data_IF_636029020689
#
_entry.id   IF_636029020689
#
_cell.length_a   1.000
_cell.length_b   1.000
_cell.length_c   1.000
_cell.angle_alpha   90.00
_cell.angle_beta   90.00
_cell.angle_gamma   90.00
#
_symmetry.space_group_name_H-M   'P 1'
#
loop_
_entity.id
_entity.type
_entity.pdbx_description
1 polymer ?
#
# COMPACT_ATOMS: atom_id res chain seq x y z
N UNK A 1 -76.86 39.41 32.97
CA UNK A 1 -76.10 40.67 31.69
C UNK A 1 -74.62 40.08 31.53
N UNK A 2 -74.60 39.56 30.39
CA UNK A 2 -73.64 38.65 29.73
C UNK A 2 -73.03 39.98 28.77
N UNK A 3 -71.92 40.18 28.86
CA UNK A 3 -70.69 40.99 28.06
C UNK A 3 -70.10 40.03 27.23
N UNK A 4 -70.56 39.72 26.29
CA UNK A 4 -70.06 39.66 24.66
C UNK A 4 -68.92 40.32 24.06
N UNK A 5 -67.77 39.84 24.96
CA UNK A 5 -66.60 41.03 24.44
C UNK A 5 -66.58 40.50 22.87
N UNK A 6 -67.22 41.61 22.10
CA UNK A 6 -66.52 41.67 20.65
C UNK A 6 -64.92 42.12 20.27
N UNK A 7 -64.55 40.91 20.27
CA UNK A 7 -62.80 41.10 19.29
C UNK A 7 -62.72 41.92 17.94
N UNK A 8 -62.25 42.92 17.99
CA UNK A 8 -62.23 43.90 16.96
C UNK A 8 -61.94 43.39 16.02
N UNK A 9 -62.62 43.33 14.83
CA UNK A 9 -62.47 42.59 13.38
C UNK A 9 -61.24 43.05 12.83
N UNK A 10 -60.86 43.59 12.85
CA UNK A 10 -59.52 44.42 12.54
C UNK A 10 -58.24 43.46 13.22
N UNK A 11 -57.93 42.85 14.28
CA UNK A 11 -57.20 41.82 14.54
C UNK A 11 -57.38 40.24 14.00
N UNK A 12 -58.78 40.17 13.39
CA UNK A 12 -58.36 38.99 13.42
C UNK A 12 -57.99 38.74 11.78
N UNK A 13 -58.47 40.12 10.85
CA UNK A 13 -57.84 40.19 9.38
C UNK A 13 -56.56 40.18 9.41
N UNK A 14 -55.80 40.88 10.24
CA UNK A 14 -54.42 41.00 10.70
C UNK A 14 -53.41 39.84 10.66
N UNK A 15 -54.44 38.70 11.67
CA UNK A 15 -53.86 37.63 11.92
C UNK A 15 -53.94 36.63 10.23
N UNK A 16 -55.59 36.21 10.09
CA UNK A 16 -55.44 36.14 8.53
C UNK A 16 -54.21 36.12 7.20
N UNK A 17 -53.93 37.48 7.20
CA UNK A 17 -52.92 38.27 6.57
C UNK A 17 -51.58 37.44 6.66
N UNK A 18 -51.34 37.52 8.10
CA UNK A 18 -49.68 37.10 8.30
C UNK A 18 -49.35 35.51 8.20
N UNK A 19 -51.18 34.68 8.34
CA UNK A 19 -51.23 33.38 8.36
C UNK A 19 -50.50 33.04 6.62
N UNK A 20 -51.60 33.58 5.97
CA UNK A 20 -51.22 33.44 4.67
C UNK A 20 -50.13 33.54 3.99
N UNK A 21 -49.18 34.98 4.63
CA UNK A 21 -48.06 34.88 4.21
C UNK A 21 -46.72 34.28 4.73
N UNK A 22 -47.17 33.47 5.81
CA UNK A 22 -46.16 32.10 6.28
C UNK A 22 -46.70 31.25 5.50
N UNK A 23 -48.28 30.50 5.34
CA UNK A 23 -48.27 29.53 4.44
C UNK A 23 -47.39 29.90 2.81
N UNK A 24 -47.54 31.18 2.06
CA UNK A 24 -46.80 31.45 1.21
C UNK A 24 -45.60 30.82 0.88
N UNK A 25 -45.13 31.48 2.06
CA UNK A 25 -43.23 31.25 2.18
C UNK A 25 -42.76 29.49 2.67
N UNK A 26 -43.66 28.89 3.02
CA UNK A 26 -43.31 27.70 3.73
C UNK A 26 -43.54 26.84 1.96
N UNK A 27 -44.78 27.53 1.03
CA UNK A 27 -45.04 26.54 0.07
C UNK A 27 -43.61 27.03 -1.00
N UNK A 28 -43.14 28.06 -1.06
CA UNK A 28 -42.01 28.66 -1.86
C UNK A 28 -40.81 27.64 -1.10
N UNK A 29 -40.50 27.39 -0.06
CA UNK A 29 -39.24 26.95 0.19
C UNK A 29 -39.54 25.30 0.27
N UNK A 30 -40.94 24.62 0.23
CA UNK A 30 -41.01 23.52 -0.22
C UNK A 30 -40.17 22.95 -1.70
N UNK A 31 -41.13 24.23 -2.78
CA UNK A 31 -40.96 23.97 -4.12
C UNK A 31 -39.36 24.12 -4.62
N UNK A 32 -38.70 24.96 -4.19
CA UNK A 32 -37.14 25.47 -3.76
C UNK A 32 -36.21 24.01 -3.76
N UNK A 33 -36.68 23.01 -2.47
CA UNK A 33 -36.26 21.71 -1.93
C UNK A 33 -36.63 20.67 -3.37
N UNK A 34 -37.45 20.57 -3.50
CA UNK A 34 -37.88 19.70 -4.46
C UNK A 34 -37.42 19.88 -6.00
N UNK A 35 -36.92 21.44 -6.16
CA UNK A 35 -36.02 21.24 -7.33
C UNK A 35 -34.91 20.86 -7.38
N UNK A 36 -34.16 20.89 -6.11
CA UNK A 36 -32.79 21.07 -5.81
C UNK A 36 -32.49 19.44 -5.36
N UNK A 37 -33.84 18.33 -5.23
CA UNK A 37 -33.77 17.09 -4.82
C UNK A 37 -34.06 16.50 -6.36
N UNK A 38 -34.47 17.47 -7.54
CA UNK A 38 -34.54 16.61 -8.87
C UNK A 38 -32.63 16.81 -9.52
N UNK A 39 -32.76 18.25 -8.88
CA UNK A 39 -31.40 18.08 -9.61
C UNK A 39 -30.24 17.13 -9.53
N UNK A 40 -30.58 16.86 -8.10
CA UNK A 40 -29.27 15.96 -7.26
C UNK A 40 -29.94 14.69 -7.97
N UNK A 41 -31.00 13.92 -8.00
CA UNK A 41 -31.65 12.96 -8.61
C UNK A 41 -30.77 13.14 -10.26
N UNK A 42 -31.10 14.15 -11.02
CA UNK A 42 -30.57 13.70 -12.06
C UNK A 42 -28.71 13.56 -12.00
N UNK A 43 -28.03 14.23 -11.58
CA UNK A 43 -26.73 13.84 -11.24
C UNK A 43 -26.35 12.61 -10.84
N UNK A 44 -27.34 12.14 -10.07
CA UNK A 44 -27.00 10.61 -9.75
C UNK A 44 -27.34 9.65 -10.79
N UNK A 45 -28.21 9.90 -11.41
CA UNK A 45 -28.27 8.74 -12.94
C UNK A 45 -27.18 9.32 -13.97
N UNK A 46 -26.84 10.29 -14.20
CA UNK A 46 -25.56 11.06 -15.09
C UNK A 46 -24.31 9.57 -14.63
N UNK A 47 -24.01 9.99 -12.98
CA UNK A 47 -22.81 9.30 -12.24
C UNK A 47 -23.02 7.21 -12.50
N UNK A 48 -24.32 7.05 -12.43
CA UNK A 48 -24.47 5.43 -12.18
C UNK A 48 -24.25 5.56 -14.17
N UNK A 49 -24.63 6.02 -15.11
CA UNK A 49 -24.68 5.55 -16.47
C UNK A 49 -23.12 5.55 -16.92
N UNK A 50 -22.53 6.66 -16.49
CA UNK A 50 -21.02 6.30 -16.37
C UNK A 50 -19.93 5.60 -16.43
N UNK A 51 -20.50 4.95 -14.90
CA UNK A 51 -19.43 4.05 -14.13
C UNK A 51 -20.49 2.58 -14.56
N UNK A 52 -21.22 2.38 -15.39
CA UNK A 52 -22.13 1.10 -16.05
C UNK A 52 -21.22 0.95 -17.58
N UNK A 53 -20.82 2.36 -18.34
CA UNK A 53 -20.09 2.82 -19.36
C UNK A 53 -18.69 2.01 -19.74
N UNK A 54 -17.91 2.50 -18.14
CA UNK A 54 -16.54 2.34 -17.22
C UNK A 54 -16.59 1.06 -17.43
N UNK A 55 -17.93 0.00 -16.80
CA UNK A 55 -17.35 -1.51 -16.45
C UNK A 55 -17.26 -2.01 -17.87
N UNK A 56 -18.36 -1.38 -18.74
CA UNK A 56 -18.41 -2.51 -20.43
C UNK A 56 -16.88 -2.43 -20.42
N UNK A 57 -16.24 -1.27 -20.96
CA UNK A 57 -14.78 -0.96 -21.60
C UNK A 57 -13.99 -1.63 -20.64
N UNK A 58 -13.94 -2.08 -19.29
CA UNK A 58 -13.18 -2.88 -18.77
C UNK A 58 -13.54 -4.57 -18.89
N UNK A 59 -14.40 -4.93 -19.23
CA UNK A 59 -14.69 -6.41 -19.25
C UNK A 59 -14.82 -6.62 -20.83
N UNK A 60 -14.65 -5.49 -21.93
CA UNK A 60 -13.85 -5.32 -23.63
C UNK A 60 -12.55 -6.24 -23.81
N UNK A 61 -11.68 -4.83 -22.71
CA UNK A 61 -10.35 -5.16 -22.46
C UNK A 61 -9.97 -5.99 -22.09
N UNK A 62 -10.58 -7.30 -20.67
CA UNK A 62 -10.02 -8.35 -20.22
C UNK A 62 -9.97 -9.13 -21.04
N UNK A 63 -11.51 -9.34 -22.09
CA UNK A 63 -11.73 -10.16 -23.22
C UNK A 63 -10.54 -10.37 -24.23
N UNK A 64 -10.31 -8.88 -24.62
CA UNK A 64 -9.10 -8.64 -25.79
C UNK A 64 -7.65 -9.39 -25.11
N UNK A 65 -7.29 -8.81 -23.93
CA UNK A 65 -6.43 -9.53 -23.12
C UNK A 65 -6.26 -10.88 -23.04
N UNK A 66 -7.61 -11.51 -22.63
CA UNK A 66 -7.74 -13.03 -22.72
C UNK A 66 -7.06 -13.76 -24.26
N UNK A 67 -7.48 -12.87 -25.19
CA UNK A 67 -7.51 -13.70 -26.64
C UNK A 67 -6.13 -13.01 -27.35
N UNK A 68 -5.75 -12.35 -26.57
CA UNK A 68 -3.96 -12.21 -26.83
C UNK A 68 -3.23 -13.01 -26.15
N UNK A 69 -3.14 -13.54 -24.56
CA UNK A 69 -2.50 -14.29 -24.40
C UNK A 69 -3.08 -16.04 -24.82
N UNK A 70 -4.61 -16.27 -25.24
CA UNK A 70 -4.26 -17.44 -25.75
C UNK A 70 -3.75 -17.76 -27.30
N UNK A 71 -3.97 -16.63 -28.02
CA UNK A 71 -2.63 -16.62 -29.25
C UNK A 71 -0.69 -16.88 -29.17
N UNK A 72 -0.55 -15.95 -27.46
CA UNK A 72 1.00 -16.49 -27.25
C UNK A 72 0.71 -17.56 -27.22
N UNK A 73 0.07 -18.40 -26.26
CA UNK A 73 -0.11 -19.74 -25.96
C UNK A 73 0.29 -20.65 -27.08
N UNK A 74 -0.55 -20.51 -27.81
CA UNK A 74 -0.62 -20.86 -29.48
C UNK A 74 0.56 -21.12 -30.24
N UNK A 75 1.36 -19.55 -30.83
CA UNK A 75 2.22 -19.65 -30.80
C UNK A 75 3.68 -20.21 -30.00
N UNK A 76 3.98 -20.18 -29.07
CA UNK A 76 4.82 -20.78 -28.13
C UNK A 76 4.57 -22.47 -28.32
N UNK A 77 3.69 -23.37 -28.50
CA UNK A 77 2.94 -24.02 -28.62
C UNK A 77 3.57 -24.67 -30.52
N UNK A 78 3.58 -23.99 -30.92
CA UNK A 78 3.69 -24.36 -32.70
C UNK A 78 5.72 -24.12 -32.77
N UNK A 79 6.30 -23.40 -31.99
CA UNK A 79 7.46 -23.46 -31.83
C UNK A 79 8.20 -24.07 -31.42
N UNK A 80 7.72 -24.43 -30.13
CA UNK A 80 8.02 -26.04 -29.34
C UNK A 80 7.57 -27.35 -30.28
N UNK A 81 6.96 -26.99 -31.30
CA UNK A 81 6.85 -28.67 -32.09
C UNK A 81 7.52 -28.38 -33.07
N UNK A 82 8.29 -27.20 -33.76
CA UNK A 82 9.11 -27.08 -34.40
C UNK A 82 10.70 -27.08 -34.07
N UNK A 83 10.74 -27.65 -32.68
CA UNK A 83 12.14 -27.20 -32.37
C UNK A 83 12.97 -28.94 -32.09
N UNK A 84 13.76 -29.37 -32.91
CA UNK A 84 14.39 -30.79 -32.62
C UNK A 84 15.55 -30.04 -32.36
N UNK A 85 16.34 -30.61 -31.46
CA UNK A 85 17.52 -30.56 -30.27
C UNK A 85 18.48 -31.15 -31.38
N UNK A 86 19.33 -30.62 -32.56
CA UNK A 86 20.81 -30.94 -32.13
C UNK A 86 21.70 -29.72 -32.34
N UNK A 87 22.41 -30.14 -31.26
CA UNK A 87 23.69 -29.75 -30.07
C UNK A 87 24.95 -30.33 -30.28
N UNK A 88 25.95 -29.92 -30.84
CA UNK A 88 27.22 -30.43 -30.79
C UNK A 88 27.53 -30.34 -29.56
N UNK A 89 28.34 -31.21 -29.04
CA UNK A 89 29.09 -31.40 -27.63
C UNK A 89 30.46 -30.87 -28.23
N UNK A 90 30.62 -29.62 -27.91
CA UNK A 90 32.05 -28.81 -27.62
C UNK A 90 32.54 -29.05 -26.27
N UNK A 91 33.35 -30.16 -26.17
CA UNK A 91 34.66 -29.82 -25.01
C UNK A 91 35.73 -29.17 -25.25
N UNK A 92 35.88 -28.22 -24.35
CA UNK A 92 37.21 -27.79 -24.01
C UNK A 92 37.59 -27.20 -22.41
N UNK A 93 38.58 -27.64 -22.70
CA UNK A 93 39.42 -27.68 -21.46
C UNK A 93 39.64 -26.76 -20.21
N UNK A 94 39.52 -26.56 -19.05
CA UNK A 94 39.90 -25.64 -17.66
C UNK A 94 41.33 -25.47 -18.09
N UNK A 95 42.13 -23.92 -17.95
CA UNK A 95 43.52 -23.71 -18.16
C UNK A 95 43.57 -22.09 -17.79
N UNK A 96 43.89 -22.43 -16.21
CA UNK A 96 44.13 -21.08 -15.18
C UNK A 96 45.14 -20.37 -15.96
N UNK A 97 45.07 -19.01 -15.81
CA UNK A 97 45.84 -17.97 -16.53
C UNK A 97 46.03 -17.01 -15.39
N UNK A 98 46.39 -16.65 -14.03
CA UNK A 98 47.06 -15.67 -13.20
C UNK A 98 47.41 -14.34 -14.45
N UNK A 99 46.64 -13.85 -14.45
CA UNK A 99 46.73 -12.53 -14.77
C UNK A 99 46.96 -11.19 -13.44
N UNK A 100 48.49 -10.73 -13.35
CA UNK A 100 48.79 -9.66 -12.35
C UNK A 100 48.56 -8.43 -13.02
N UNK A 101 47.62 -7.42 -12.84
CA UNK A 101 47.82 -6.06 -13.39
C UNK A 101 47.43 -5.46 -12.21
N UNK A 102 49.18 -4.66 -11.86
CA UNK A 102 49.09 -3.53 -11.14
C UNK A 102 48.57 -2.14 -11.77
N UNK A 103 48.08 -1.52 -11.71
CA UNK A 103 47.36 0.11 -12.15
C UNK A 103 46.79 1.02 -11.16
N UNK A 104 48.33 1.79 -10.75
CA UNK A 104 47.97 2.95 -10.10
C UNK A 104 46.67 3.82 -9.83
N UNK A 105 46.42 3.56 -8.82
CA UNK A 105 45.85 4.91 -7.24
C UNK A 105 46.56 6.16 -7.66
N UNK A 106 45.75 7.39 -8.33
CA UNK A 106 45.84 8.68 -7.75
C UNK A 106 44.29 8.94 -6.69
N UNK A 107 45.01 9.20 -5.57
CA UNK A 107 44.00 9.35 -4.23
C UNK A 107 43.28 10.93 -4.49
N UNK A 108 41.98 11.34 -4.49
CA UNK A 108 41.68 12.79 -4.36
C UNK A 108 40.74 12.35 -3.26
N UNK A 109 40.90 13.35 -2.65
CA UNK A 109 40.43 13.40 -1.16
C UNK A 109 39.15 13.80 -0.44
N UNK A 110 38.85 13.00 0.90
CA UNK A 110 38.36 13.50 1.58
C UNK A 110 37.05 12.19 2.84
N UNK A 111 37.46 11.02 2.15
CA UNK A 111 36.00 10.39 2.69
C UNK A 111 37.00 9.13 3.58
N UNK A 112 36.44 9.05 4.39
CA UNK A 112 36.76 7.74 6.18
C UNK A 112 36.83 6.84 4.48
N UNK A 113 38.31 5.86 5.15
CA UNK A 113 38.11 4.54 4.47
C UNK A 113 36.98 3.80 4.94
N UNK A 114 36.60 3.43 4.30
CA UNK A 114 35.15 2.24 4.31
C UNK A 114 35.61 1.02 4.68
N UNK A 115 36.12 0.47 6.09
CA UNK A 115 36.64 -0.70 6.30
C UNK A 115 35.95 -1.75 5.85
N UNK A 116 36.42 -2.37 5.24
CA UNK A 116 35.51 -3.92 3.98
C UNK A 116 35.18 -4.34 5.03
N UNK A 117 35.50 -4.63 6.56
CA UNK A 117 35.15 -5.28 7.21
C UNK A 117 33.31 -5.49 7.92
N UNK A 118 33.33 -4.39 7.81
CA UNK A 118 31.93 -3.61 8.62
C UNK A 118 30.84 -3.28 7.37
N UNK A 119 30.81 -3.92 6.23
CA UNK A 119 29.88 -4.73 5.63
C UNK A 119 29.61 -5.49 5.32
N UNK A 120 27.99 -5.82 5.87
CA UNK A 120 27.53 -6.91 6.52
C UNK A 120 27.60 -8.11 5.61
N UNK A 121 27.73 -9.15 5.10
CA UNK A 121 27.60 -10.34 4.27
C UNK A 121 26.70 -10.44 3.90
N UNK A 122 25.99 -10.88 2.15
CA UNK A 122 25.18 -10.75 1.26
C UNK A 122 24.03 -11.45 2.07
N UNK A 123 24.09 -12.64 3.21
CA UNK A 123 23.27 -13.22 4.43
C UNK A 123 22.80 -12.60 5.24
N UNK A 124 23.24 -11.36 5.61
CA UNK A 124 22.64 -10.93 6.74
C UNK A 124 21.75 -9.30 5.92
N UNK A 125 21.98 -9.41 4.36
CA UNK A 125 21.04 -8.59 3.50
C UNK A 125 19.61 -9.06 3.66
N UNK A 126 18.45 -8.11 3.66
CA UNK A 126 16.75 -8.61 3.94
C UNK A 126 16.78 -9.11 2.03
N UNK A 127 15.53 -10.37 1.99
CA UNK A 127 15.73 -10.79 0.84
C UNK A 127 14.00 -10.31 0.35
N UNK A 128 13.67 -9.94 -1.05
CA UNK A 128 12.72 -9.84 -1.30
C UNK A 128 11.79 -10.61 -2.75
N UNK A 129 10.96 -10.85 -2.98
CA UNK A 129 10.28 -11.78 -3.51
C UNK A 129 9.32 -10.88 -4.76
N UNK A 130 8.66 -9.72 -3.88
CA UNK A 130 7.27 -8.97 -4.57
C UNK A 130 6.71 -10.41 -5.16
N UNK A 131 6.64 -11.48 -4.74
CA UNK A 131 5.27 -11.82 -4.41
C UNK A 131 4.44 -12.48 -3.37
N UNK A 132 3.16 -12.98 -3.13
CA UNK A 132 2.02 -13.30 -2.07
C UNK A 132 2.51 -11.91 -1.06
N UNK A 133 2.24 -12.46 0.12
CA UNK A 133 2.20 -11.53 1.59
C UNK A 133 3.90 -11.12 1.45
N UNK A 134 3.70 -9.46 0.31
CA UNK A 134 5.49 -8.83 0.27
C UNK A 134 5.02 -7.55 1.25
N UNK A 135 6.48 -6.95 2.11
CA UNK A 135 6.30 -5.71 2.77
C UNK A 135 7.44 -5.22 2.33
N UNK A 136 7.53 -4.07 1.46
CA UNK A 136 8.20 -3.68 0.55
C UNK A 136 9.26 -2.57 1.62
N UNK A 137 8.60 -2.02 2.44
CA UNK A 137 8.59 -0.85 3.58
C UNK A 137 9.61 -1.36 4.38
N UNK A 138 9.51 -2.66 4.62
CA UNK A 138 10.78 -3.18 5.63
C UNK A 138 11.90 -3.53 4.52
N UNK A 139 11.95 -3.69 3.94
CA UNK A 139 13.02 -4.31 2.60
C UNK A 139 14.22 -3.27 2.56
N UNK A 140 13.08 -1.19 2.47
CA UNK A 140 13.69 -0.66 2.03
C UNK A 140 14.56 0.42 3.62
N UNK A 141 13.38 0.00 4.30
CA UNK A 141 13.81 0.14 6.16
C UNK A 141 14.99 -0.41 6.42
N UNK A 142 15.63 -1.39 5.92
CA UNK A 142 16.26 -2.16 6.44
C UNK A 142 17.68 -1.96 5.83
N UNK A 143 17.72 -1.92 4.55
CA UNK A 143 18.50 -1.09 3.50
C UNK A 143 19.22 0.23 4.01
N UNK A 144 18.20 0.96 4.35
CA UNK A 144 18.45 2.26 4.68
C UNK A 144 19.19 2.44 6.19
N UNK A 145 18.72 1.83 7.34
CA UNK A 145 19.51 1.31 8.58
C UNK A 145 20.98 0.78 7.94
N UNK A 146 20.95 0.04 7.15
CA UNK A 146 22.44 -0.52 6.96
C UNK A 146 23.03 0.45 6.58
N UNK A 147 22.88 1.23 5.45
CA UNK A 147 23.31 2.21 5.14
C UNK A 147 24.15 3.08 5.63
N UNK A 148 23.21 3.56 7.03
CA UNK A 148 23.42 4.62 8.12
C UNK A 148 24.63 3.70 9.23
N UNK A 149 24.41 3.05 9.63
CA UNK A 149 24.84 1.99 10.49
C UNK A 149 26.65 1.94 10.24
N UNK A 150 26.63 1.31 8.52
CA UNK A 150 27.98 1.24 8.05
C UNK A 150 28.57 2.04 6.98
N UNK A 151 27.41 2.92 6.84
CA UNK A 151 28.35 4.01 5.96
C UNK A 151 28.23 3.50 4.76
N UNK A 152 27.48 2.66 4.00
CA UNK A 152 27.46 1.92 2.64
C UNK A 152 27.27 3.05 1.54
N UNK A 153 28.23 3.26 0.94
CA UNK A 153 27.96 3.94 -0.93
C UNK A 153 26.46 3.27 -1.97
N UNK A 154 25.80 4.28 -2.16
CA UNK A 154 24.60 3.83 -2.90
C UNK A 154 25.06 3.04 -3.95
N UNK A 155 26.45 3.14 -4.43
CA UNK A 155 26.73 1.91 -5.34
C UNK A 155 27.09 0.59 -5.20
N UNK A 156 27.17 -0.14 -3.87
CA UNK A 156 27.49 -0.74 -3.38
C UNK A 156 26.02 -1.56 -3.43
N UNK A 157 25.22 -0.49 -2.07
CA UNK A 157 23.82 -0.96 -2.13
C UNK A 157 23.16 -1.64 -3.50
N UNK A 158 23.53 -0.68 -4.43
CA UNK A 158 22.79 -1.00 -5.89
C UNK A 158 23.43 -1.83 -6.47
N UNK A 159 24.29 -2.03 -6.25
CA UNK A 159 25.53 -3.75 -6.70
C UNK A 159 24.99 -4.88 -6.37
N UNK A 160 24.53 -5.00 -4.48
CA UNK A 160 23.88 -5.92 -4.14
C UNK A 160 22.38 -5.64 -4.56
N UNK A 161 21.78 -4.81 -4.99
CA UNK A 161 20.31 -4.87 -4.87
C UNK A 161 19.95 -6.13 -6.27
N UNK A 162 20.79 -6.55 -6.85
CA UNK A 162 20.23 -7.68 -7.58
C UNK A 162 19.90 -9.04 -6.94
N UNK A 163 20.92 -8.98 -5.67
CA UNK A 163 21.20 -10.25 -5.22
C UNK A 163 19.66 -10.29 -3.84
N UNK A 164 19.20 -9.38 -3.20
CA UNK A 164 18.31 -8.83 -2.32
C UNK A 164 16.99 -9.12 -3.63
N UNK A 165 16.41 -8.91 -4.53
CA UNK A 165 15.25 -9.43 -5.08
C UNK A 165 15.57 -10.60 -5.46
N UNK A 166 14.62 -11.36 -5.32
CA UNK A 166 13.99 -12.54 -5.93
C UNK A 166 12.57 -12.63 -6.85
N UNK A 167 12.69 -13.82 -7.39
CA UNK A 167 11.56 -14.43 -8.11
C UNK A 167 10.88 -13.03 -9.14
N UNK A 168 9.49 -12.57 -8.79
CA UNK A 168 9.15 -11.77 -9.69
C UNK A 168 9.65 -10.24 -9.55
N UNK A 169 10.30 -9.76 -8.31
CA UNK A 169 11.10 -8.72 -8.04
C UNK A 169 12.48 -8.73 -8.67
N UNK A 170 12.94 -9.50 -9.21
CA UNK A 170 13.80 -9.90 -9.73
C UNK A 170 14.03 -9.50 -11.55
N UNK A 171 12.83 -9.90 -11.83
CA UNK A 171 12.50 -9.74 -13.27
C UNK A 171 12.26 -8.54 -13.82
N UNK A 172 11.40 -7.43 -12.65
CA UNK A 172 11.24 -6.46 -12.55
C UNK A 172 12.35 -5.43 -12.32
N UNK A 173 13.75 -5.87 -11.68
CA UNK A 173 15.02 -5.25 -11.30
C UNK A 173 15.15 -4.84 -12.04
N UNK A 174 15.99 -6.61 -13.49
CA UNK A 174 16.43 -6.40 -14.70
C UNK A 174 15.59 -5.45 -15.73
N UNK A 175 14.47 -5.77 -16.07
CA UNK A 175 13.68 -4.22 -16.64
C UNK A 175 14.23 -3.12 -16.31
N UNK A 176 13.76 -2.94 -14.82
CA UNK A 176 14.42 -0.87 -14.66
C UNK A 176 15.86 -1.26 -14.88
N UNK A 177 16.78 -2.08 -14.57
CA UNK A 177 18.64 -2.09 -14.64
C UNK A 177 18.94 -1.83 -15.91
N UNK A 178 18.28 -2.33 -17.01
CA UNK A 178 18.46 -1.70 -18.53
C UNK A 178 17.74 -0.62 -18.84
N UNK A 179 16.81 -0.86 -18.45
CA UNK A 179 15.96 0.98 -19.31
C UNK A 179 16.43 2.40 -18.65
N UNK A 180 17.00 1.98 -17.25
CA UNK A 180 17.58 3.45 -16.65
C UNK A 180 18.87 3.05 -15.65
N UNK A 181 19.30 2.02 -16.25
CA UNK A 181 20.54 2.03 -15.82
C UNK A 181 20.86 1.63 -14.32
N UNK A 182 22.38 2.75 -13.52
CA UNK A 182 22.67 3.13 -12.10
C UNK A 182 22.50 4.33 -11.75
N UNK A 183 21.19 4.08 -11.58
CA UNK A 183 20.88 5.36 -10.82
C UNK A 183 20.67 5.06 -9.11
N UNK A 184 21.03 6.03 -8.25
CA UNK A 184 20.97 5.47 -6.40
C UNK A 184 20.43 5.07 -6.03
N UNK A 185 20.17 5.37 -4.59
CA UNK A 185 19.74 4.62 -4.25
C UNK A 185 18.14 5.08 -3.77
N UNK A 186 18.29 6.28 -3.73
CA UNK A 186 17.43 7.11 -3.50
C UNK A 186 16.05 6.70 -4.10
N UNK A 187 16.89 6.57 -5.88
CA UNK A 187 15.42 6.76 -7.20
C UNK A 187 15.49 5.01 -7.06
N UNK A 188 15.44 4.39 -6.60
CA UNK A 188 15.89 2.94 -6.35
C UNK A 188 14.55 2.49 -5.54
N UNK A 189 14.84 3.36 -4.50
CA UNK A 189 13.34 3.29 -3.37
C UNK A 189 12.22 3.82 -3.47
N UNK A 190 12.45 5.00 -4.70
CA UNK A 190 11.23 5.59 -5.50
C UNK A 190 10.25 4.62 -6.33
N UNK A 191 11.29 4.29 -7.20
CA UNK A 191 10.79 3.13 -8.11
C UNK A 191 9.83 1.81 -7.40
N UNK A 192 11.06 1.69 -6.32
CA UNK A 192 10.31 0.24 -5.33
C UNK A 192 9.17 0.60 -4.76
N UNK A 193 9.14 1.76 -4.04
CA UNK A 193 7.49 2.35 -3.37
C UNK A 193 6.37 2.32 -4.82
N UNK A 194 6.96 2.93 -5.72
CA UNK A 194 5.88 3.04 -7.37
C UNK A 194 5.51 1.77 -7.59
N UNK A 195 5.99 0.98 -7.53
CA UNK A 195 5.83 -0.80 -8.53
C UNK A 195 5.05 -1.37 -7.01
N UNK A 196 5.33 -1.45 -5.95
CA UNK A 196 4.54 -2.30 -4.86
C UNK A 196 4.27 -1.63 -4.01
N UNK A 197 4.05 0.02 -3.81
CA UNK A 197 2.91 0.64 -2.97
C UNK A 197 1.27 0.75 -3.85
N UNK A 198 1.25 -0.02 -4.71
CA UNK A 198 -0.08 0.10 -5.61
C UNK A 198 -1.01 0.22 -4.62
N UNK A 199 -2.81 0.65 -5.27
CA UNK A 199 -3.62 0.76 -4.23
C UNK A 199 -4.39 -0.80 -4.10
N UNK A 200 -3.42 -1.92 -5.35
CA UNK A 200 -3.99 -3.35 -4.98
C UNK A 200 -3.05 -3.93 -3.77
N UNK A 201 -2.07 -3.52 -3.30
CA UNK A 201 -1.50 -4.13 -1.74
C UNK A 201 -2.11 -3.41 -1.43
N UNK A 202 -2.46 -2.14 -1.08
CA UNK A 202 -2.88 -1.49 0.35
C UNK A 202 -4.44 -2.30 0.33
N UNK A 203 -4.93 -2.23 -0.03
CA UNK A 203 -6.44 -2.86 -0.39
C UNK A 203 -6.27 -4.42 0.60
N UNK A 204 -5.38 -4.99 0.03
CA UNK A 204 -4.81 -6.78 0.21
C UNK A 204 -4.41 -6.56 1.74
N UNK A 205 -3.44 -5.81 2.33
CA UNK A 205 -3.53 -5.84 3.87
C UNK A 205 -4.38 -4.67 4.27
N UNK A 206 -4.72 -3.72 3.83
CA UNK A 206 -6.27 -3.57 4.65
C UNK A 206 -7.42 -4.20 4.78
N UNK A 207 -7.58 -4.97 3.87
CA UNK A 207 -8.63 -6.02 4.19
C UNK A 207 -8.18 -7.34 4.76
N UNK A 208 -6.79 -7.64 4.79
CA UNK A 208 -6.28 -8.30 5.73
C UNK A 208 -6.20 -8.13 6.98
N UNK A 209 -6.23 -7.14 7.43
CA UNK A 209 -5.72 -6.16 8.71
C UNK A 209 -8.38 -6.17 9.35
N UNK A 210 -8.57 -6.40 8.51
CA UNK A 210 -9.78 -5.74 8.77
C UNK A 210 -10.34 -7.31 9.33
N UNK A 211 -10.16 -8.44 8.07
CA UNK A 211 -10.54 -9.81 8.08
C UNK A 211 -10.10 -10.85 9.27
N UNK A 212 -8.75 -10.28 10.05
CA UNK A 212 -8.03 -10.69 10.75
C UNK A 212 -8.35 -10.13 12.49
N UNK A 213 -8.78 -11.79 12.76
CA UNK A 213 -9.56 -12.00 14.13
C UNK A 213 -8.32 -12.56 15.16
N UNK A 214 -7.98 -12.23 16.23
CA UNK A 214 -6.73 -13.17 17.36
C UNK A 214 -7.76 -14.40 17.79
N UNK A 215 -6.89 -15.57 17.34
CA UNK A 215 -7.49 -16.75 17.99
C UNK A 215 -6.36 -16.88 19.48
N UNK A 216 -7.06 -17.21 19.86
CA UNK A 216 -6.16 -17.66 21.41
C UNK A 216 -5.18 -19.45 21.52
N UNK A 217 -6.09 -20.12 20.62
CA UNK A 217 -5.65 -21.51 20.70
C UNK A 217 -4.83 -21.30 19.47
N UNK A 218 -4.22 -20.51 18.64
CA UNK A 218 -4.21 -20.90 17.48
C UNK A 218 -2.70 -19.89 17.25
N UNK A 219 -2.78 -18.65 17.73
CA UNK A 219 -2.01 -17.29 17.46
C UNK A 219 -1.01 -17.27 18.70
N UNK A 220 0.19 -17.22 19.06
CA UNK A 220 0.67 -16.76 19.98
C UNK A 220 0.53 -15.00 20.21
N UNK A 221 0.06 -14.49 21.60
CA UNK A 221 0.09 -13.02 21.42
C UNK A 221 0.66 -12.05 20.95
N UNK A 222 2.15 -11.71 21.10
CA UNK A 222 2.87 -10.77 20.63
C UNK A 222 3.34 -11.35 19.32
N UNK A 223 3.99 -12.47 18.62
CA UNK A 223 4.22 -12.72 17.24
C UNK A 223 2.86 -12.26 16.66
N UNK A 224 1.72 -12.65 16.88
CA UNK A 224 0.47 -11.87 15.86
C UNK A 224 0.47 -10.45 16.08
N UNK A 225 0.60 -10.23 17.05
CA UNK A 225 0.65 -8.59 17.26
C UNK A 225 1.91 -7.75 16.35
N UNK A 226 2.72 -8.28 16.69
CA UNK A 226 3.79 -7.59 15.86
C UNK A 226 4.23 -7.73 14.42
N UNK A 227 3.30 -9.08 14.04
CA UNK A 227 3.05 -8.87 12.66
C UNK A 227 2.15 -8.19 11.83
N UNK A 228 0.99 -7.70 12.99
CA UNK A 228 0.28 -6.29 12.48
C UNK A 228 0.95 -5.05 12.80
N UNK A 229 1.56 -5.04 12.99
CA UNK A 229 2.06 -3.68 13.59
C UNK A 229 3.31 -3.53 12.69
N UNK A 230 3.77 -4.28 12.10
CA UNK A 230 5.14 -4.37 11.10
C UNK A 230 3.88 -3.24 9.87
N UNK A 231 2.98 -4.48 9.39
CA UNK A 231 1.97 -4.39 8.27
C UNK A 231 1.09 -3.01 8.37
N UNK A 232 0.47 -2.91 9.55
CA UNK A 232 -0.18 -1.82 9.88
C UNK A 232 0.65 -0.49 9.58
N UNK A 233 1.62 -0.17 10.19
CA UNK A 233 2.30 0.80 10.39
C UNK A 233 2.80 1.28 8.81
N UNK A 234 3.35 0.19 8.28
CA UNK A 234 3.61 -0.10 6.54
C UNK A 234 2.20 1.29 5.73
N UNK A 235 0.86 1.09 6.24
CA UNK A 235 -0.04 1.32 5.37
C UNK A 235 -0.41 2.82 5.89
N UNK A 236 0.17 3.16 7.07
CA UNK A 236 -0.32 4.24 7.82
C UNK A 236 0.95 5.19 8.78
N UNK A 237 1.63 5.60 7.54
CA UNK A 237 2.87 6.22 8.36
C UNK A 237 2.96 7.53 8.84
N UNK A 238 1.62 7.77 9.12
CA UNK A 238 1.37 9.37 9.59
C UNK A 238 0.75 9.17 10.94
N UNK A 239 0.28 7.95 11.09
CA UNK A 239 -0.31 7.51 12.34
C UNK A 239 0.56 7.32 13.95
N UNK A 240 0.08 8.21 14.37
CA UNK A 240 1.07 7.72 15.91
C UNK A 240 1.02 6.16 16.24
N UNK A 241 2.35 5.30 16.70
CA UNK A 241 2.21 4.32 17.22
C UNK A 241 1.32 3.73 18.48
N UNK A 242 1.10 4.65 19.11
CA UNK A 242 -0.02 4.43 20.19
C UNK A 242 -1.35 4.01 19.77
N UNK A 243 -1.67 4.57 18.94
CA UNK A 243 -3.26 4.99 17.95
C UNK A 243 -3.10 3.45 17.07
N UNK A 244 -2.12 3.16 16.53
CA UNK A 244 -1.75 1.97 15.60
C UNK A 244 -2.03 0.83 16.82
N UNK A 245 -1.13 0.82 17.75
CA UNK A 245 -1.07 -0.50 18.97
C UNK A 245 -2.31 -0.41 19.46
N UNK A 246 -2.83 0.44 19.78
CA UNK A 246 -4.80 0.46 20.40
C UNK A 246 -5.45 -0.36 19.29
N UNK A 247 -5.39 0.02 17.78
CA UNK A 247 -6.02 -0.91 16.92
C UNK A 247 -5.88 -1.89 16.49
N UNK A 248 -4.55 -2.50 16.46
CA UNK A 248 -3.91 -3.68 16.70
C UNK A 248 -4.73 -4.32 17.78
N UNK A 249 -4.87 -3.74 19.02
CA UNK A 249 -5.44 -4.76 19.98
C UNK A 249 -6.62 -4.87 20.18
N UNK A 250 -7.71 -4.10 19.87
CA UNK A 250 -8.69 -4.25 19.33
C UNK A 250 -9.45 -5.63 18.55
N UNK A 251 -8.50 -5.96 18.17
CA UNK A 251 -8.95 -7.33 17.27
C UNK A 251 -8.59 -8.29 18.69
N UNK A 252 -7.41 -8.11 19.24
CA UNK A 252 -7.62 -9.37 20.65
C UNK A 252 -9.05 -9.40 21.03
N UNK A 253 -9.96 -8.70 21.46
CA UNK A 253 -10.75 -8.69 22.10
C UNK A 253 -11.15 -9.55 23.40
N UNK A 254 -12.40 -9.31 24.22
CA UNK A 254 -12.19 -10.54 25.67
C UNK A 254 -11.48 -10.32 26.63
N UNK A 255 -11.01 -11.08 26.89
CA UNK A 255 -10.04 -10.95 28.12
C UNK A 255 -8.86 -10.14 28.01
N UNK A 256 -8.06 -10.74 26.83
CA UNK A 256 -6.95 -10.05 27.05
C UNK A 256 -6.84 -8.91 26.23
N UNK A 257 -7.49 -8.41 25.24
CA UNK A 257 -7.57 -6.71 25.68
C UNK A 257 -7.71 -6.16 27.04
N UNK A 258 -8.95 -6.27 27.67
CA UNK A 258 -8.75 -5.91 28.71
C UNK A 258 -8.05 -6.21 29.75
N UNK A 259 -6.84 -7.30 30.01
CA UNK A 259 -6.17 -7.46 30.90
C UNK A 259 -4.67 -6.36 30.44
N UNK A 260 -4.82 -6.12 28.60
CA UNK A 260 -3.24 -5.33 28.24
C UNK A 260 -3.49 -4.06 28.87
N UNK A 261 -5.01 -3.56 28.81
CA UNK A 261 -5.43 -2.44 28.62
C UNK A 261 -5.20 -1.76 30.34
N UNK A 262 -5.74 -2.52 30.66
CA UNK A 262 -5.41 -2.43 32.44
C UNK A 262 -4.10 -2.32 32.85
N UNK A 263 -3.32 -2.73 32.37
CA UNK A 263 -1.69 -2.93 32.52
C UNK A 263 -1.22 -1.84 31.84
N UNK A 264 -1.85 -1.02 30.94
CA UNK A 264 -1.30 0.01 29.54
C UNK A 264 -1.93 1.38 30.20
N UNK A 265 -1.01 2.55 30.68
CA UNK A 265 -1.38 4.16 30.54
C UNK A 265 -1.30 4.65 29.45
N UNK A 266 -2.41 5.17 28.89
CA UNK A 266 -2.32 5.95 27.53
C UNK A 266 -2.08 7.55 27.95
N UNK A 267 -1.05 8.15 27.41
CA UNK A 267 -0.19 6.98 26.05
C UNK A 267 0.61 5.97 26.26
N UNK A 268 0.76 5.14 25.37
CA UNK A 268 1.24 3.66 26.14
C UNK A 268 2.36 3.67 24.95
N UNK A 269 3.91 3.32 24.71
CA UNK A 269 4.66 3.36 24.27
C UNK A 269 4.53 1.19 24.03
N UNK A 270 4.88 1.19 22.51
CA UNK A 270 5.04 0.15 22.32
C UNK A 270 5.03 -1.54 22.81
N UNK A 271 6.63 -1.17 23.75
CA UNK A 271 7.05 -2.06 24.58
C UNK A 271 6.20 -2.41 25.82
N UNK A 272 5.44 -1.33 26.22
CA UNK A 272 4.79 -1.61 27.31
C UNK A 272 3.33 -2.56 26.36
N UNK A 273 3.08 -2.60 25.27
CA UNK A 273 1.94 -3.24 25.25
C UNK A 273 2.95 -4.89 24.94
N UNK A 274 3.75 -4.75 24.12
CA UNK A 274 4.82 -6.33 24.41
C UNK A 274 4.65 -6.43 25.42
N UNK A 275 5.23 -6.04 26.37
CA UNK A 275 5.39 -6.40 27.54
C UNK A 275 4.42 -6.83 28.60
N UNK A 276 3.25 -6.44 28.46
CA UNK A 276 1.51 -6.77 29.14
C UNK A 276 0.78 -7.96 28.27
N UNK A 277 1.55 -8.39 27.18
CA UNK A 277 0.88 -9.97 26.61
C UNK A 277 2.05 -10.96 26.52
#
# INVERSE_FOLDING_TARGET
MSDLIQVPIHVTELKRKCQVQNDEMEELSILNINDQLRILNDHVLEIIKNTNQFATHLVKSDSERKKLKNEIIANVEQIHKNYEPNMPRHSTPLTEEKRSIKGSLTPFLGEKPICAKDIPKLQEWPTFSGEGEYNHIELIRTIDMLQEDCHIPDEIIVGKLHFLVTRTAKKWYYKMRLDHGKDDWHWWKCEISTKWANNSWRFKIENSFKSAIFNPEKDKPLTWFLKRKDRFSALHPDMSDSMINMKILRKFGGELEHAIKCRCVEPCPTEDYINAM
#
